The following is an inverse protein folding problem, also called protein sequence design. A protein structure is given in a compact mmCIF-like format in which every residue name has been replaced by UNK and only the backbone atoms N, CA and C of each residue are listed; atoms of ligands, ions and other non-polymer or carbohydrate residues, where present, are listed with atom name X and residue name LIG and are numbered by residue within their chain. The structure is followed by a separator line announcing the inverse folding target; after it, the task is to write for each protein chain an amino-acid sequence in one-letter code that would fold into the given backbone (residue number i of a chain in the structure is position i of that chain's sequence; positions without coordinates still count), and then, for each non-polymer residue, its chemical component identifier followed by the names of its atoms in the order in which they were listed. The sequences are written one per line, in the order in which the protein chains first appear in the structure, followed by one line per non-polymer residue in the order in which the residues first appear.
data_IF_268435705122
#
_entry.id   IF_268435705122
#
_cell.length_a   1.000
_cell.length_b   1.000
_cell.length_c   1.000
_cell.angle_alpha   90.00
_cell.angle_beta   90.00
_cell.angle_gamma   90.00
#
_symmetry.space_group_name_H-M   'P 1'
#
loop_
_entity.id
_entity.type
_entity.pdbx_description
1 polymer ?
#
# COMPACT_ATOMS: atom_id res chain seq x y z
N UNK A 1 38.47 33.52 -58.70
CA UNK A 1 37.24 32.86 -58.89
C UNK A 1 37.26 31.87 -57.19
N UNK A 2 36.73 32.01 -56.37
CA UNK A 2 36.55 31.44 -54.75
C UNK A 2 35.69 30.15 -54.75
N UNK A 3 36.37 28.96 -54.23
CA UNK A 3 35.88 28.05 -54.18
C UNK A 3 35.39 28.11 -52.56
N UNK A 4 33.23 28.20 -52.80
CA UNK A 4 32.79 28.36 -51.35
C UNK A 4 32.89 26.61 -50.41
N UNK A 5 33.61 26.23 -49.03
CA UNK A 5 33.34 25.88 -48.93
C UNK A 5 32.25 25.28 -48.39
N UNK A 6 31.65 24.25 -48.90
CA UNK A 6 30.13 23.37 -48.66
C UNK A 6 30.13 22.53 -47.60
N UNK A 7 31.40 22.55 -46.71
CA UNK A 7 31.23 22.01 -45.49
C UNK A 7 31.02 22.63 -44.22
N UNK A 8 29.81 22.42 -43.26
CA UNK A 8 29.60 21.49 -42.50
C UNK A 8 28.25 20.61 -42.38
N UNK A 9 27.22 21.15 -43.32
CA UNK A 9 25.94 20.39 -42.82
C UNK A 9 25.66 19.05 -43.22
N UNK A 10 26.52 18.29 -43.85
CA UNK A 10 26.26 16.26 -44.04
C UNK A 10 26.67 16.19 -42.88
N UNK A 11 27.61 16.44 -41.52
CA UNK A 11 28.13 16.33 -40.15
C UNK A 11 27.42 16.38 -39.69
N UNK A 12 26.48 17.78 -39.55
CA UNK A 12 25.48 18.16 -38.42
C UNK A 12 24.36 17.38 -38.32
N UNK A 13 23.88 16.88 -39.69
CA UNK A 13 23.35 16.45 -40.12
C UNK A 13 23.13 14.49 -39.82
N UNK A 14 23.92 14.06 -39.83
CA UNK A 14 24.61 12.67 -39.50
C UNK A 14 24.02 13.03 -37.66
N UNK A 15 25.21 13.83 -37.40
CA UNK A 15 25.05 13.35 -35.68
C UNK A 15 23.16 13.86 -34.71
N UNK A 16 22.72 14.47 -36.00
CA UNK A 16 21.25 14.85 -35.43
C UNK A 16 20.60 13.07 -35.43
N UNK A 17 20.44 12.90 -36.72
CA UNK A 17 19.70 11.59 -37.26
C UNK A 17 19.96 10.42 -36.14
N UNK A 18 21.59 10.49 -35.64
CA UNK A 18 22.17 9.40 -34.77
C UNK A 18 21.54 9.60 -33.46
N UNK A 19 21.72 11.33 -32.58
CA UNK A 19 20.80 11.64 -31.50
C UNK A 19 19.49 10.88 -31.77
N UNK A 20 19.08 11.69 -32.81
CA UNK A 20 17.39 10.96 -32.94
C UNK A 20 17.01 9.35 -32.84
N UNK A 21 18.06 8.66 -33.47
CA UNK A 21 17.73 6.86 -33.04
C UNK A 21 18.15 6.51 -31.68
N UNK A 22 19.19 7.25 -31.10
CA UNK A 22 19.90 6.83 -29.62
C UNK A 22 18.84 7.25 -28.74
N UNK A 23 17.91 8.49 -28.97
CA UNK A 23 16.64 9.24 -28.45
C UNK A 23 15.53 8.49 -28.03
N UNK A 24 14.87 7.49 -29.68
CA UNK A 24 14.18 6.54 -29.30
C UNK A 24 14.44 5.35 -29.06
N UNK A 25 15.65 4.94 -29.04
CA UNK A 25 15.84 3.75 -28.80
C UNK A 25 15.84 3.89 -26.69
N UNK A 26 16.18 5.17 -26.31
CA UNK A 26 16.08 5.17 -25.25
C UNK A 26 14.71 5.40 -24.32
N UNK A 27 13.98 5.79 -25.17
CA UNK A 27 12.57 6.22 -24.98
C UNK A 27 11.97 4.52 -25.40
N UNK A 28 11.75 4.29 -26.07
CA UNK A 28 11.38 3.07 -26.04
C UNK A 28 11.54 1.97 -24.89
N UNK A 29 12.96 1.75 -24.79
CA UNK A 29 13.63 0.73 -23.69
C UNK A 29 12.82 1.31 -22.23
N UNK A 30 12.86 2.84 -22.34
CA UNK A 30 11.95 3.20 -21.37
C UNK A 30 10.24 3.02 -20.95
N UNK A 31 9.84 2.89 -22.15
CA UNK A 31 8.43 2.37 -21.84
C UNK A 31 8.01 0.65 -21.83
N UNK A 32 9.10 -0.03 -22.55
CA UNK A 32 9.43 -1.29 -22.14
C UNK A 32 9.15 -1.75 -20.97
N UNK A 33 10.42 -1.02 -20.00
CA UNK A 33 10.70 -1.27 -18.30
C UNK A 33 9.17 -0.95 -17.64
N UNK A 34 8.88 0.23 -18.10
CA UNK A 34 7.54 0.62 -17.65
C UNK A 34 5.96 0.01 -17.45
N UNK A 35 5.88 -0.60 -18.81
CA UNK A 35 5.22 -2.15 -18.79
C UNK A 35 5.14 -2.97 -17.98
N UNK A 36 6.77 -3.51 -18.33
CA UNK A 36 7.22 -4.85 -17.42
C UNK A 36 6.88 -4.23 -16.04
N UNK A 37 7.08 -3.42 -15.13
CA UNK A 37 6.73 -3.15 -13.71
C UNK A 37 4.97 -3.74 -13.89
N UNK A 38 4.86 -2.70 -14.35
CA UNK A 38 2.95 -2.70 -14.49
C UNK A 38 2.41 -4.46 -14.59
N UNK A 39 3.00 -4.70 -15.42
CA UNK A 39 2.55 -6.36 -15.26
C UNK A 39 2.93 -6.94 -14.35
N UNK A 40 4.28 -6.77 -13.66
CA UNK A 40 4.73 -7.22 -12.60
C UNK A 40 3.61 -7.33 -11.28
N UNK A 41 3.65 -6.17 -10.94
CA UNK A 41 2.62 -5.91 -10.22
C UNK A 41 1.01 -6.61 -10.25
N UNK A 42 0.71 -6.16 -11.69
CA UNK A 42 -0.61 -7.03 -11.71
C UNK A 42 -0.76 -8.78 -11.21
N UNK A 43 -0.06 -9.18 -12.21
CA UNK A 43 0.52 -10.57 -11.70
C UNK A 43 0.77 -10.86 -10.27
N UNK A 44 1.69 -10.60 -9.64
CA UNK A 44 1.98 -10.34 -7.58
C UNK A 44 0.22 -10.04 -7.38
N UNK A 45 -0.80 -9.37 -7.62
CA UNK A 45 -1.95 -9.08 -7.30
C UNK A 45 -2.93 -9.57 -7.72
N UNK A 46 -3.25 -10.49 -9.01
CA UNK A 46 -3.65 -11.47 -9.22
C UNK A 46 -3.24 -13.06 -8.55
N UNK A 47 -2.00 -12.90 -8.10
CA UNK A 47 -1.65 -14.10 -7.14
C UNK A 47 -2.22 -13.78 -5.93
N UNK A 48 -2.08 -12.79 -5.21
CA UNK A 48 -2.77 -12.66 -3.98
C UNK A 48 -4.06 -12.99 -3.68
N UNK A 49 -4.73 -12.17 -4.57
CA UNK A 49 -5.82 -12.24 -4.51
C UNK A 49 -6.51 -14.48 -4.46
N UNK A 50 -5.68 -15.07 -5.87
CA UNK A 50 -5.69 -16.19 -5.98
C UNK A 50 -5.79 -17.09 -4.21
N UNK A 51 -4.48 -16.47 -3.68
CA UNK A 51 -4.37 -16.29 -2.08
C UNK A 51 -5.50 -16.79 -1.14
N UNK A 52 -5.52 -15.59 -1.35
CA UNK A 52 -6.91 -15.12 -0.19
C UNK A 52 -8.16 -16.12 -0.37
N UNK A 53 -8.00 -15.99 -1.73
CA UNK A 53 -9.67 -17.12 -2.06
C UNK A 53 -9.73 -18.52 -2.09
N UNK A 54 -7.93 -18.83 -1.93
CA UNK A 54 -8.18 -20.24 -1.33
C UNK A 54 -8.19 -20.59 -0.11
N UNK A 55 -7.83 -19.65 0.75
CA UNK A 55 -7.86 -19.44 2.04
C UNK A 55 -9.14 -19.37 3.12
N UNK A 56 -9.87 -18.42 2.08
CA UNK A 56 -11.44 -18.83 2.49
C UNK A 56 -11.84 -19.96 2.17
N UNK A 57 -11.82 -20.33 1.26
CA UNK A 57 -12.63 -21.49 0.75
C UNK A 57 -12.45 -22.73 1.75
N UNK A 58 -10.74 -23.06 1.95
CA UNK A 58 -10.34 -23.33 2.98
C UNK A 58 -10.92 -23.09 4.60
N UNK A 59 -11.01 -21.58 4.79
CA UNK A 59 -11.84 -21.73 6.24
C UNK A 59 -13.56 -22.01 5.82
N UNK A 60 -14.47 -21.44 5.18
CA UNK A 60 -15.61 -21.75 5.07
C UNK A 60 -15.79 -23.22 4.84
N UNK A 61 -14.85 -24.02 4.55
CA UNK A 61 -14.90 -25.44 5.10
C UNK A 61 -14.54 -25.67 6.17
N UNK A 62 -13.50 -25.41 7.02
CA UNK A 62 -13.21 -25.89 8.57
C UNK A 62 -14.84 -25.27 9.23
N UNK A 63 -15.49 -24.14 8.43
CA UNK A 63 -16.62 -23.71 9.64
C UNK A 63 -17.66 -24.28 9.60
N UNK A 64 -18.17 -24.62 7.89
CA UNK A 64 -19.08 -25.71 7.55
C UNK A 64 -19.09 -26.65 8.58
N UNK A 65 -17.97 -27.55 8.14
CA UNK A 65 -17.32 -28.93 9.11
C UNK A 65 -17.61 -28.27 10.95
N UNK A 66 -17.46 -27.39 11.44
CA UNK A 66 -17.85 -27.01 12.77
C UNK A 66 -19.29 -26.89 13.10
N UNK A 67 -19.90 -26.36 12.35
CA UNK A 67 -21.43 -26.20 12.65
C UNK A 67 -22.31 -27.56 12.42
N UNK A 68 -21.52 -28.21 10.82
CA UNK A 68 -22.35 -29.91 11.30
C UNK A 68 -21.94 -30.48 12.63
N UNK A 69 -20.65 -29.83 12.98
CA UNK A 69 -20.41 -31.06 14.45
C UNK A 69 -21.46 -31.52 15.26
N UNK A 70 -21.47 -32.32 15.84
CA UNK A 70 -22.23 -32.54 16.95
C UNK A 70 -22.13 -31.50 18.37
N UNK A 71 -20.66 -31.43 18.68
CA UNK A 71 -20.01 -30.48 19.40
C UNK A 71 -21.35 -29.20 19.44
N UNK A 72 -21.03 -28.26 17.89
CA UNK A 72 -21.48 -27.39 18.05
C UNK A 72 -22.76 -27.94 18.57
N UNK A 73 -24.31 -28.73 17.84
CA UNK A 73 -25.52 -28.66 18.25
C UNK A 73 -25.46 -28.49 19.42
N UNK A 74 -24.71 -29.77 20.43
CA UNK A 74 -24.85 -29.72 21.99
C UNK A 74 -24.65 -28.46 22.46
N UNK A 75 -23.44 -27.66 22.14
CA UNK A 75 -23.07 -26.32 22.57
C UNK A 75 -24.53 -25.33 22.29
N UNK A 76 -25.02 -25.36 21.02
CA UNK A 76 -26.09 -24.65 20.83
C UNK A 76 -27.65 -24.88 21.49
N UNK A 77 -27.33 -26.14 21.70
CA UNK A 77 -29.05 -26.47 22.27
C UNK A 77 -28.88 -26.68 24.12
N UNK A 78 -27.76 -26.65 24.54
CA UNK A 78 -27.47 -26.33 25.83
C UNK A 78 -27.68 -24.58 26.13
N UNK A 79 -27.16 -23.71 25.22
CA UNK A 79 -26.88 -22.25 25.23
C UNK A 79 -28.49 -21.56 25.10
N UNK A 80 -29.31 -21.79 24.06
CA UNK A 80 -29.86 -21.52 23.50
C UNK A 80 -31.67 -21.95 23.66
N UNK A 81 -31.28 -23.24 24.01
CA UNK A 81 -32.80 -24.28 24.16
C UNK A 81 -32.56 -24.15 25.69
N UNK A 82 -31.63 -24.08 26.77
CA UNK A 82 -31.75 -24.39 27.98
C UNK A 82 -31.78 -25.41 28.44
N UNK A 83 -31.55 -27.06 27.47
CA UNK A 83 -31.80 -28.12 27.89
C UNK A 83 -30.15 -28.32 28.28
N UNK A 84 -29.76 -28.01 29.89
CA UNK A 84 -28.94 -28.14 30.44
C UNK A 84 -28.62 -29.26 31.48
N UNK A 85 -28.21 -30.27 31.32
CA UNK A 85 -28.53 -31.43 31.60
C UNK A 85 -28.51 -31.42 33.30
N UNK A 86 -29.14 -31.71 34.07
CA UNK A 86 -29.33 -31.75 35.52
C UNK A 86 -27.88 -32.33 36.27
N UNK A 87 -27.02 -31.53 36.25
CA UNK A 87 -25.68 -31.58 36.79
C UNK A 87 -24.30 -30.97 36.10
N UNK A 88 -24.88 -30.22 34.86
CA UNK A 88 -23.84 -29.70 34.05
C UNK A 88 -23.86 -28.07 34.44
N UNK A 89 -22.50 -27.45 34.96
CA UNK A 89 -22.28 -26.30 35.02
C UNK A 89 -21.78 -25.66 33.69
N UNK A 90 -22.67 -23.96 33.56
CA UNK A 90 -22.23 -23.40 32.32
C UNK A 90 -21.22 -22.90 32.81
N UNK A 91 -19.98 -22.34 32.51
CA UNK A 91 -18.65 -21.56 32.88
C UNK A 91 -18.74 -20.62 31.31
N UNK A 92 -19.31 -19.26 31.63
CA UNK A 92 -18.72 -18.27 30.90
C UNK A 92 -17.09 -17.49 30.86
N UNK A 93 -16.48 -18.18 29.88
CA UNK A 93 -15.33 -17.40 29.95
C UNK A 93 -15.12 -16.09 29.49
N UNK A 94 -15.17 -15.24 30.35
CA UNK A 94 -15.13 -13.59 29.72
C UNK A 94 -13.74 -13.47 29.55
N UNK A 95 -13.31 -13.72 28.36
CA UNK A 95 -12.07 -12.88 27.98
C UNK A 95 -11.89 -11.40 28.25
N UNK A 96 -10.88 -11.39 29.06
CA UNK A 96 -10.78 -9.49 29.67
C UNK A 96 -10.00 -9.14 27.94
N UNK A 97 -11.51 -8.27 27.62
CA UNK A 97 -11.09 -7.77 26.08
C UNK A 97 -9.64 -6.72 26.36
N UNK A 98 -8.71 -6.42 26.08
CA UNK A 98 -7.47 -5.66 26.28
C UNK A 98 -7.90 -4.44 25.85
N UNK A 99 -9.12 -3.53 26.51
CA UNK A 99 -9.65 -2.22 26.50
C UNK A 99 -8.32 -1.60 26.16
N UNK A 100 -6.70 -1.79 26.53
CA UNK A 100 -5.75 -0.68 26.90
C UNK A 100 -4.58 -0.64 25.65
N UNK A 101 -5.42 -1.31 25.16
CA UNK A 101 -4.34 -1.41 23.28
C UNK A 101 -5.65 -0.59 22.58
N UNK A 102 -6.69 -0.36 22.36
CA UNK A 102 -8.06 0.08 21.23
C UNK A 102 -7.71 1.42 22.37
N UNK A 103 -7.73 2.17 23.65
CA UNK A 103 -7.46 3.43 23.71
C UNK A 103 -6.59 4.15 23.53
N UNK A 104 -5.34 3.41 23.85
CA UNK A 104 -3.88 4.28 22.99
C UNK A 104 -3.63 4.31 21.40
N UNK A 105 -4.54 3.29 20.95
CA UNK A 105 -4.24 3.55 19.55
C UNK A 105 -5.23 4.31 18.68
N UNK A 106 -6.39 4.95 19.34
CA UNK A 106 -7.33 5.99 19.14
C UNK A 106 -6.72 7.47 19.78
N UNK A 107 -6.34 7.32 20.83
CA UNK A 107 -4.98 8.40 21.46
C UNK A 107 -4.42 8.45 20.40
N UNK A 108 -3.30 7.66 19.86
CA UNK A 108 -2.20 7.57 18.94
C UNK A 108 -2.77 8.77 17.31
N UNK A 109 -4.22 8.17 16.95
CA UNK A 109 -4.24 8.56 15.95
C UNK A 109 -5.19 9.40 15.72
N UNK A 110 -5.43 10.25 16.73
CA UNK A 110 -6.34 11.55 17.26
C UNK A 110 -4.92 12.58 16.76
N UNK A 111 -3.65 12.38 18.06
CA UNK A 111 -2.53 13.04 17.98
C UNK A 111 -2.17 13.30 16.20
N UNK A 112 -2.09 11.87 15.77
CA UNK A 112 -1.59 11.67 14.49
C UNK A 112 -1.54 12.65 13.08
N UNK A 113 -3.23 12.72 13.54
CA UNK A 113 -4.19 13.78 12.62
C UNK A 113 -4.07 15.04 12.71
N UNK A 114 -3.89 15.35 14.13
CA UNK A 114 -3.82 16.81 14.66
C UNK A 114 -2.27 17.35 13.68
N UNK A 115 -1.13 16.60 14.15
CA UNK A 115 0.10 16.50 13.50
C UNK A 115 0.00 16.79 11.87
N UNK A 116 -0.72 15.96 11.29
CA UNK A 116 -0.70 16.05 9.74
C UNK A 116 -1.26 17.50 9.42
N UNK A 117 -2.35 17.73 10.10
CA UNK A 117 -3.27 18.62 9.74
C UNK A 117 -2.20 20.38 10.31
N UNK A 118 -1.66 20.33 11.14
CA UNK A 118 -0.43 21.27 11.49
C UNK A 118 0.40 21.27 10.36
N UNK A 119 1.62 20.20 9.97
CA UNK A 119 2.09 19.86 8.65
C UNK A 119 1.50 20.79 7.46
N UNK A 120 0.16 20.15 6.68
CA UNK A 120 -0.53 20.73 5.79
C UNK A 120 -0.45 22.32 5.95
N UNK A 121 -1.13 22.94 7.09
CA UNK A 121 -1.12 24.37 6.86
C UNK A 121 0.03 24.83 6.78
N UNK A 122 1.11 24.50 7.46
CA UNK A 122 2.45 25.08 6.93
C UNK A 122 2.99 25.17 5.74
N UNK A 123 2.29 24.01 4.98
CA UNK A 123 2.90 23.62 3.08
C UNK A 123 2.01 24.71 2.81
N UNK A 124 0.93 24.84 3.18
CA UNK A 124 0.07 25.44 1.92
C UNK A 124 0.61 27.63 2.40
N UNK A 125 1.26 27.67 3.25
CA UNK A 125 1.45 28.84 3.89
C UNK A 125 2.97 28.70 2.90
N UNK A 126 3.60 28.06 2.66
CA UNK A 126 4.70 28.21 1.77
C UNK A 126 4.95 28.67 0.36
N UNK A 127 5.80 29.29 -0.45
CA UNK A 127 6.00 28.96 -1.83
C UNK A 127 6.43 27.68 -2.63
N UNK A 128 5.83 27.72 -3.73
CA UNK A 128 6.02 25.81 -4.22
C UNK A 128 7.21 25.54 -4.47
N UNK A 129 8.22 26.32 -4.53
CA UNK A 129 9.81 26.28 -5.08
C UNK A 129 10.20 25.90 -3.82
N UNK A 130 9.72 26.19 -2.49
CA UNK A 130 10.44 26.06 -1.18
C UNK A 130 9.91 24.34 -0.80
N UNK A 131 8.80 24.16 -1.45
CA UNK A 131 8.29 22.37 -1.32
C UNK A 131 9.50 21.58 -1.64
N UNK A 132 9.70 22.13 -3.01
CA UNK A 132 10.33 20.76 -4.32
C UNK A 132 12.26 20.86 -2.87
N UNK A 133 11.96 22.09 -2.86
CA UNK A 133 13.57 22.25 -2.42
C UNK A 133 14.20 21.61 -1.02
N UNK A 134 12.78 21.61 -0.20
CA UNK A 134 12.92 20.99 1.44
C UNK A 134 12.75 18.74 0.87
N UNK A 135 11.73 18.81 0.02
CA UNK A 135 12.01 17.45 -0.66
C UNK A 135 13.33 16.91 -1.11
N UNK A 136 13.90 17.53 -2.06
CA UNK A 136 14.97 17.19 -2.96
C UNK A 136 16.15 17.43 -2.35
N UNK A 137 16.60 18.22 -1.24
CA UNK A 137 17.72 19.00 -0.83
C UNK A 137 17.80 18.66 0.63
N UNK A 138 16.52 18.57 1.52
CA UNK A 138 16.60 18.19 3.08
C UNK A 138 15.35 17.03 3.36
N UNK A 139 15.72 16.04 3.05
CA UNK A 139 14.74 15.06 3.43
C UNK A 139 14.98 14.80 4.39
N UNK A 140 15.84 14.89 5.53
CA UNK A 140 15.82 14.97 7.24
C UNK A 140 15.03 16.10 7.65
N UNK A 141 14.94 16.81 7.50
CA UNK A 141 14.30 18.08 7.85
C UNK A 141 12.66 17.79 7.22
N UNK A 142 12.60 17.18 6.68
CA UNK A 142 10.77 16.46 6.58
C UNK A 142 10.94 15.62 7.62
N UNK A 143 11.28 14.84 7.72
CA UNK A 143 11.16 13.67 9.26
C UNK A 143 11.44 14.31 10.40
N UNK A 144 12.35 15.43 10.25
CA UNK A 144 12.16 16.64 11.72
C UNK A 144 10.75 17.11 12.30
N UNK A 145 10.45 17.88 10.67
CA UNK A 145 8.71 18.73 10.65
C UNK A 145 7.78 17.84 11.07
N UNK A 146 8.04 16.53 10.42
CA UNK A 146 7.00 15.30 10.63
C UNK A 146 6.96 14.98 12.15
N UNK A 147 8.02 14.93 13.29
CA UNK A 147 8.37 14.33 14.50
C UNK A 147 8.09 15.51 15.21
N UNK A 148 8.36 17.13 15.12
CA UNK A 148 8.53 18.07 15.83
C UNK A 148 6.90 18.82 16.25
N UNK A 149 6.29 18.49 14.96
CA UNK A 149 4.74 19.11 15.17
C UNK A 149 3.57 18.18 15.28
#
# INVERSE_FOLDING_TARGET
MPYRNLEPLSKQFTIIVGLTVVGFMAFGYALSFYRNILFEQTLENIHNQNRNLRQEIAQGYRDLEYYRSGQYKDKYAKENLGLVSPGEHVLIIQQPITTSAMANEELSELQGEQQRVAYLELLRQMPVIEHWKLYLFYPQRVQELQQRL
#
